data_IF_105186442724
#
_entry.id   IF_105186442724
#
_cell.length_a   1.000
_cell.length_b   1.000
_cell.length_c   1.000
_cell.angle_alpha   90.00
_cell.angle_beta   90.00
_cell.angle_gamma   90.00
#
_symmetry.space_group_name_H-M   'P 1'
#
loop_
_entity.id
_entity.type
_entity.pdbx_description
1 polymer ?
#
# COMPACT_ATOMS: atom_id res chain seq x y z
N UNK A 1 -28.31 58.87 1.69
CA UNK A 1 -28.92 57.56 1.06
C UNK A 1 -27.33 57.09 1.18
N UNK A 2 -25.56 57.61 0.85
CA UNK A 2 -24.81 57.36 0.40
C UNK A 2 -23.78 56.43 2.19
N UNK A 3 -24.44 57.04 3.05
CA UNK A 3 -24.02 56.67 4.30
C UNK A 3 -24.51 55.18 5.15
N UNK A 4 -25.58 54.98 4.39
CA UNK A 4 -26.32 53.25 4.80
C UNK A 4 -25.24 51.97 3.54
N UNK A 5 -24.69 52.37 2.46
CA UNK A 5 -24.01 51.56 2.03
C UNK A 5 -22.52 51.36 2.14
N UNK A 6 -21.77 52.46 3.29
CA UNK A 6 -20.75 52.51 3.53
C UNK A 6 -20.25 51.74 4.92
N UNK A 7 -21.69 51.49 5.83
CA UNK A 7 -21.19 50.82 7.11
C UNK A 7 -21.21 49.60 6.62
N UNK A 8 -21.80 49.26 5.75
CA UNK A 8 -22.31 47.85 5.18
C UNK A 8 -20.60 47.21 4.53
N UNK A 9 -19.94 47.60 4.47
CA UNK A 9 -18.67 47.78 3.85
C UNK A 9 -17.28 47.34 5.03
N UNK A 10 -17.32 47.84 6.01
CA UNK A 10 -16.51 47.42 6.73
C UNK A 10 -17.07 46.56 7.95
N UNK A 11 -18.11 46.59 8.10
CA UNK A 11 -19.07 45.15 8.98
C UNK A 11 -18.37 43.44 8.28
N UNK A 12 -18.79 43.58 6.82
CA UNK A 12 -18.50 42.96 6.63
C UNK A 12 -17.14 42.42 6.61
N UNK A 13 -16.37 43.46 6.47
CA UNK A 13 -14.76 43.15 6.13
C UNK A 13 -13.81 42.26 7.62
N UNK A 14 -14.41 42.49 8.52
CA UNK A 14 -14.29 42.30 10.07
C UNK A 14 -14.84 40.29 9.89
N UNK A 15 -16.05 40.05 9.58
CA UNK A 15 -16.39 38.91 9.53
C UNK A 15 -15.45 38.00 8.85
N UNK A 16 -15.64 38.84 6.94
CA UNK A 16 -14.68 37.81 5.81
C UNK A 16 -13.65 37.49 6.59
N UNK A 17 -12.56 38.37 7.25
CA UNK A 17 -11.07 38.06 7.58
C UNK A 17 -11.09 37.14 9.18
N UNK A 18 -12.56 36.76 9.62
CA UNK A 18 -12.38 36.01 10.78
C UNK A 18 -12.34 34.83 10.30
N UNK A 19 -13.34 34.59 9.23
CA UNK A 19 -13.96 33.30 8.44
C UNK A 19 -12.52 32.71 7.25
N UNK A 20 -11.94 33.43 7.21
CA UNK A 20 -11.03 32.88 6.45
C UNK A 20 -9.16 33.27 6.94
N UNK A 21 -9.20 33.52 8.34
CA UNK A 21 -8.80 32.97 9.56
C UNK A 21 -8.51 31.58 9.70
N UNK A 22 -10.27 31.65 10.15
CA UNK A 22 -10.36 30.27 10.67
C UNK A 22 -10.17 28.65 9.24
N UNK A 23 -10.38 29.68 8.40
CA UNK A 23 -10.47 28.38 7.25
C UNK A 23 -9.33 28.38 7.16
N UNK A 24 -8.29 28.80 6.88
CA UNK A 24 -6.17 29.20 6.81
C UNK A 24 -6.13 27.90 7.91
N UNK A 25 -6.51 28.10 9.19
CA UNK A 25 -5.94 27.56 10.82
C UNK A 25 -6.61 25.52 10.34
N UNK A 26 -7.87 25.60 9.89
CA UNK A 26 -8.22 24.59 9.56
C UNK A 26 -7.53 23.33 8.56
N UNK A 27 -7.23 24.19 7.75
CA UNK A 27 -6.99 23.64 6.10
C UNK A 27 -5.21 22.89 6.68
N UNK A 28 -4.68 23.66 7.20
CA UNK A 28 -3.21 23.77 7.32
C UNK A 28 -3.48 22.68 8.97
N UNK A 29 -4.53 22.57 9.62
CA UNK A 29 -4.30 21.24 10.85
C UNK A 29 -4.72 19.86 9.80
N UNK A 30 -5.77 19.93 9.43
CA UNK A 30 -6.03 19.08 7.81
C UNK A 30 -4.82 18.33 7.52
N UNK A 31 -4.34 19.25 6.98
CA UNK A 31 -2.88 18.81 5.96
C UNK A 31 -1.81 18.59 6.80
N UNK A 32 -1.57 18.58 7.81
CA UNK A 32 -0.35 18.07 8.85
C UNK A 32 -0.98 16.31 9.16
N UNK A 33 -2.29 16.40 9.59
CA UNK A 33 -2.83 15.48 10.02
C UNK A 33 -2.71 14.37 8.38
N UNK A 34 -3.13 14.42 7.80
CA UNK A 34 -2.98 13.76 6.61
C UNK A 34 -1.77 13.45 5.95
N UNK A 35 -0.57 14.58 6.12
CA UNK A 35 0.82 14.18 5.46
C UNK A 35 1.39 13.29 7.20
N UNK A 36 0.94 13.46 8.21
CA UNK A 36 1.35 12.47 9.63
C UNK A 36 0.75 10.93 8.77
N UNK A 37 -0.19 11.07 8.57
CA UNK A 37 -1.37 9.51 8.47
C UNK A 37 -0.62 8.99 6.58
N UNK A 38 -0.70 9.94 5.94
CA UNK A 38 0.28 9.23 4.99
C UNK A 38 2.07 8.62 5.01
N UNK A 39 2.53 9.82 6.00
CA UNK A 39 3.85 8.75 6.48
C UNK A 39 4.01 7.65 7.17
N UNK A 40 2.85 7.81 8.13
CA UNK A 40 3.03 6.45 9.11
C UNK A 40 2.05 5.63 8.04
N UNK A 41 1.53 5.46 7.02
CA UNK A 41 0.99 4.65 6.54
C UNK A 41 2.34 3.78 5.26
N UNK A 42 2.89 4.73 4.77
CA UNK A 42 3.82 4.59 4.22
C UNK A 42 4.98 3.73 4.70
N UNK A 43 5.61 4.41 5.93
CA UNK A 43 6.62 3.99 6.75
C UNK A 43 5.78 2.49 6.88
N UNK A 44 4.57 2.52 7.70
CA UNK A 44 4.64 0.79 8.09
C UNK A 44 4.10 0.11 6.88
N UNK A 45 4.20 0.69 5.88
CA UNK A 45 3.88 -0.52 4.43
C UNK A 45 5.35 -0.80 4.00
N UNK A 46 6.37 -0.44 4.50
CA UNK A 46 7.71 -0.64 4.37
C UNK A 46 7.97 -2.05 5.16
N UNK A 47 7.70 -2.10 6.12
CA UNK A 47 7.76 -3.47 7.14
C UNK A 47 6.87 -4.70 6.30
N UNK A 48 5.80 -4.46 5.52
CA UNK A 48 5.37 -5.68 4.90
C UNK A 48 5.58 -5.91 3.93
N UNK A 49 6.76 -5.48 3.14
CA UNK A 49 7.81 -6.22 1.93
C UNK A 49 8.83 -6.78 2.72
N UNK A 50 9.33 -6.37 3.55
CA UNK A 50 10.44 -6.81 4.44
C UNK A 50 10.19 -8.04 5.00
N UNK A 51 8.89 -8.38 5.70
CA UNK A 51 8.30 -9.63 6.54
C UNK A 51 8.44 -10.94 5.07
N UNK A 52 7.69 -10.30 4.00
CA UNK A 52 7.42 -11.25 2.70
C UNK A 52 9.05 -11.79 2.08
N UNK A 53 9.47 -11.25 1.75
CA UNK A 53 11.42 -11.58 1.50
C UNK A 53 11.69 -11.95 2.42
N UNK A 54 11.65 -12.09 3.40
CA UNK A 54 12.33 -12.97 4.62
C UNK A 54 12.13 -14.12 4.66
N UNK A 55 10.49 -14.15 4.86
CA UNK A 55 9.96 -15.56 5.03
C UNK A 55 10.48 -16.16 3.28
N UNK A 56 10.43 -15.79 2.10
CA UNK A 56 10.63 -16.62 1.33
C UNK A 56 11.70 -16.47 0.88
N UNK A 57 12.96 -15.76 1.54
CA UNK A 57 14.47 -16.12 1.53
C UNK A 57 14.64 -17.53 2.51
N UNK A 58 14.00 -17.06 3.85
CA UNK A 58 14.25 -18.53 4.72
C UNK A 58 13.57 -19.50 3.75
N UNK A 59 12.69 -19.86 3.22
CA UNK A 59 11.72 -21.01 2.61
C UNK A 59 12.81 -21.49 1.60
N UNK A 60 13.96 -20.48 0.80
CA UNK A 60 14.74 -20.82 -0.42
C UNK A 60 16.22 -21.18 -0.14
N UNK A 61 16.04 -20.54 1.69
CA UNK A 61 17.44 -20.97 1.84
C UNK A 61 17.43 -22.22 2.85
N UNK A 62 16.48 -22.36 3.57
CA UNK A 62 16.20 -24.17 4.24
C UNK A 62 15.92 -24.82 3.18
N UNK A 63 15.51 -24.61 2.09
CA UNK A 63 14.94 -25.71 1.04
C UNK A 63 16.48 -25.56 -0.07
N UNK A 64 17.51 -25.65 0.57
CA UNK A 64 18.76 -25.43 -0.32
C UNK A 64 18.35 -26.31 -2.05
N UNK A 65 18.86 -25.72 -2.97
CA UNK A 65 18.85 -25.38 -5.03
C UNK A 65 19.08 -27.59 -5.03
N UNK A 66 18.64 -28.24 -3.95
CA UNK A 66 18.05 -29.60 -4.15
C UNK A 66 17.15 -30.25 -3.95
N UNK A 67 16.30 -29.18 -3.68
CA UNK A 67 14.98 -29.75 -3.08
C UNK A 67 13.97 -28.92 -4.52
N UNK A 68 14.37 -28.10 -4.81
CA UNK A 68 13.63 -27.79 -6.63
C UNK A 68 14.11 -28.43 -7.65
N UNK A 69 13.54 -29.45 -8.45
CA UNK A 69 14.01 -29.99 -9.15
C UNK A 69 13.24 -29.45 -10.62
N UNK A 70 14.29 -28.97 -11.46
CA UNK A 70 13.91 -28.50 -12.67
C UNK A 70 13.22 -29.44 -13.54
N UNK A 71 12.12 -28.63 -14.75
CA UNK A 71 11.18 -29.53 -15.14
C UNK A 71 11.81 -30.30 -16.16
N UNK A 72 12.84 -29.82 -17.01
CA UNK A 72 13.46 -31.05 -17.93
C UNK A 72 14.20 -32.50 -16.75
N UNK A 73 14.60 -32.25 -15.56
CA UNK A 73 14.93 -33.34 -14.44
C UNK A 73 13.22 -34.24 -14.72
N UNK A 74 12.02 -33.65 -14.08
CA UNK A 74 11.47 -34.87 -13.78
C UNK A 74 10.58 -35.32 -15.20
N UNK A 75 10.46 -34.32 -16.10
CA UNK A 75 10.49 -34.88 -17.35
C UNK A 75 11.13 -36.15 -17.91
N UNK A 76 12.48 -35.87 -18.10
CA UNK A 76 13.45 -37.04 -18.00
C UNK A 76 13.17 -38.54 -17.15
N UNK A 77 13.20 -38.13 -15.32
CA UNK A 77 13.06 -39.19 -14.89
C UNK A 77 11.83 -40.30 -14.90
N UNK A 78 10.44 -39.09 -15.24
CA UNK A 78 9.34 -39.80 -15.58
C UNK A 78 9.26 -40.43 -17.00
N UNK A 79 10.07 -40.21 -18.00
CA UNK A 79 10.25 -40.63 -19.19
C UNK A 79 8.71 -39.70 -20.47
N UNK A 80 9.17 -38.23 -19.96
CA UNK A 80 7.81 -37.51 -20.37
C UNK A 80 6.49 -38.05 -20.18
N UNK A 81 6.16 -38.12 -18.87
CA UNK A 81 5.28 -38.74 -18.35
C UNK A 81 4.35 -39.79 -19.02
N UNK A 82 5.17 -40.71 -19.50
CA UNK A 82 4.68 -41.95 -19.87
C UNK A 82 4.03 -43.00 -19.58
N UNK A 83 2.61 -42.67 -19.78
CA UNK A 83 1.61 -44.16 -19.02
C UNK A 83 2.01 -45.28 -18.87
N UNK A 84 3.29 -45.85 -19.27
CA UNK A 84 3.85 -46.64 -18.91
C UNK A 84 4.17 -47.07 -17.26
N UNK A 85 4.82 -45.83 -16.63
CA UNK A 85 5.66 -45.13 -15.71
C UNK A 85 4.28 -44.86 -14.82
N UNK A 86 3.00 -45.00 -15.07
CA UNK A 86 1.76 -44.72 -14.13
C UNK A 86 1.90 -45.54 -12.85
N UNK A 87 2.09 -45.11 -11.48
CA UNK A 87 1.66 -46.04 -10.61
C UNK A 87 0.47 -46.38 -10.24
N UNK A 88 -0.35 -44.78 -10.28
CA UNK A 88 -1.78 -45.10 -10.23
C UNK A 88 -2.65 -44.17 -10.51
N UNK A 89 -3.85 -43.91 -10.50
CA UNK A 89 -4.78 -42.72 -10.87
C UNK A 89 -5.17 -42.39 -9.55
N UNK A 90 -5.01 -41.09 -8.94
CA UNK A 90 -5.58 -41.07 -7.59
C UNK A 90 -7.09 -40.75 -8.17
N UNK A 91 -7.81 -39.26 -6.89
CA UNK A 91 -9.17 -38.87 -7.32
C UNK A 91 -9.44 -37.85 -6.94
N UNK A 92 -8.56 -36.39 -7.00
CA UNK A 92 -8.59 -35.02 -7.06
C UNK A 92 -8.73 -34.85 -8.70
#
# INVERSE_FOLDING_TARGET
LLSIRLARSELGGNERNKTIAASVVSLSLFMLLASAAFGFWRYRMKHNAISKNASKDEWRNDLGPQYVFEMHTIQTATNNFSLSNKLGQGGF
#
